data_IF_510972503589
#
_entry.id   IF_510972503589
#
_cell.length_a   1.000
_cell.length_b   1.000
_cell.length_c   1.000
_cell.angle_alpha   90.00
_cell.angle_beta   90.00
_cell.angle_gamma   90.00
#
_symmetry.space_group_name_H-M   'P 1'
#
loop_
_entity.id
_entity.type
_entity.pdbx_description
1 polymer ?
#
# COMPACT_ATOMS: atom_id res chain seq x y z
N UNK A 1 -3.69 -10.02 15.97
CA UNK A 1 -3.24 -10.88 14.34
C UNK A 1 -4.06 -9.79 12.61
N UNK A 2 -3.97 -9.00 12.23
CA UNK A 2 -5.12 -8.06 11.77
C UNK A 2 -5.05 -9.61 10.61
N UNK A 3 -5.45 -10.45 10.29
CA UNK A 3 -4.95 -11.57 9.12
C UNK A 3 -6.22 -11.18 7.85
N UNK A 4 -7.33 -10.71 8.56
CA UNK A 4 -8.63 -10.91 7.93
C UNK A 4 -9.41 -9.41 7.26
N UNK A 5 -8.76 -8.42 7.70
CA UNK A 5 -9.21 -6.74 6.86
C UNK A 5 -8.55 -6.13 5.57
N UNK A 6 -7.45 -6.59 5.32
CA UNK A 6 -6.49 -6.33 4.32
C UNK A 6 -6.69 -7.05 3.31
N UNK A 7 -7.00 -6.56 1.43
CA UNK A 7 -6.64 -7.61 0.64
C UNK A 7 -4.91 -7.50 0.25
N UNK A 8 -4.33 -8.89 0.67
CA UNK A 8 -3.09 -9.03 -0.07
C UNK A 8 -2.99 -9.03 -1.08
N UNK A 9 -1.76 -8.15 -1.86
CA UNK A 9 -1.59 -7.59 -3.43
C UNK A 9 0.15 -8.13 -3.57
N UNK A 10 -0.18 -9.55 -3.93
CA UNK A 10 1.61 -9.80 -4.36
C UNK A 10 2.13 -8.86 -5.76
N UNK A 11 3.58 -8.54 -5.50
CA UNK A 11 3.76 -8.41 -6.38
C UNK A 11 5.07 -8.61 -6.71
N UNK A 12 4.22 -8.26 -8.43
CA UNK A 12 4.78 -8.78 -9.29
C UNK A 12 5.76 -7.82 -10.60
N UNK A 13 7.36 -7.88 -10.69
CA UNK A 13 7.55 -6.78 -11.94
C UNK A 13 7.27 -5.24 -11.20
N UNK A 14 7.52 -4.94 -9.72
CA UNK A 14 7.26 -3.57 -9.28
C UNK A 14 5.65 -3.07 -9.47
N UNK A 15 4.86 -3.98 -9.55
CA UNK A 15 3.39 -3.75 -9.82
C UNK A 15 2.53 -5.07 -9.08
N UNK A 16 1.19 -4.43 -8.68
CA UNK A 16 0.17 -4.87 -7.93
C UNK A 16 -0.75 -5.03 -8.86
N UNK A 17 -2.06 -6.29 -8.91
CA UNK A 17 -2.98 -6.49 -9.35
C UNK A 17 -3.92 -5.60 -8.43
N UNK A 18 -4.45 -4.33 -8.44
CA UNK A 18 -4.90 -3.23 -7.66
C UNK A 18 -6.63 -3.30 -8.02
N UNK A 19 -7.03 -3.02 -9.44
CA UNK A 19 -8.48 -3.91 -9.66
C UNK A 19 -7.96 -4.94 -10.93
N UNK A 20 -9.10 -5.94 -10.99
CA UNK A 20 -9.44 -7.07 -12.00
C UNK A 20 -8.90 -6.35 -13.42
N UNK A 21 -7.99 -7.03 -13.86
CA UNK A 21 -6.97 -6.31 -15.31
C UNK A 21 -6.30 -4.91 -15.33
N UNK A 22 -6.46 -4.76 -14.41
CA UNK A 22 -5.56 -2.94 -13.86
C UNK A 22 -4.18 -2.91 -13.10
N UNK A 23 -3.16 -3.22 -13.42
CA UNK A 23 -2.08 -3.74 -12.33
C UNK A 23 -1.52 -1.53 -12.61
N UNK A 24 -1.13 -1.52 -11.13
CA UNK A 24 -0.83 -0.31 -10.83
C UNK A 24 0.70 -0.44 -9.90
N UNK A 25 1.52 0.67 -9.82
CA UNK A 25 2.99 0.61 -9.36
C UNK A 25 2.79 0.48 -8.00
N UNK A 26 4.26 -0.54 -7.39
CA UNK A 26 4.25 0.06 -6.00
C UNK A 26 4.79 1.32 -5.70
N UNK A 27 5.15 2.18 -6.25
CA UNK A 27 5.81 3.50 -5.97
C UNK A 27 3.85 3.94 -5.58
N UNK A 28 3.14 4.42 -6.69
CA UNK A 28 1.48 5.15 -6.48
C UNK A 28 1.01 3.93 -5.28
N UNK A 29 0.80 3.07 -4.81
CA UNK A 29 0.77 2.23 -3.55
C UNK A 29 1.81 3.29 -2.16
N UNK A 30 2.99 3.71 -2.41
CA UNK A 30 3.11 4.20 -1.11
C UNK A 30 2.59 5.88 -1.05
N UNK A 31 2.01 6.16 -2.07
CA UNK A 31 1.14 7.33 -1.58
C UNK A 31 -0.35 7.05 -1.89
N UNK A 32 -0.90 6.01 -2.10
CA UNK A 32 -2.58 5.52 -1.73
C UNK A 32 -3.21 5.62 -0.48
N UNK A 33 -4.23 6.25 -0.46
CA UNK A 33 -4.86 6.28 1.24
C UNK A 33 -5.34 4.94 1.57
N UNK A 34 -5.34 4.07 0.15
CA UNK A 34 -5.71 2.76 0.64
C UNK A 34 -4.33 2.12 1.70
N UNK A 35 -3.23 1.90 0.62
CA UNK A 35 -2.24 1.55 1.35
C UNK A 35 -1.82 1.10 2.81
N UNK A 36 -1.48 0.55 3.82
CA UNK A 36 -1.94 -0.26 5.25
C UNK A 36 0.18 -0.54 5.42
N UNK A 37 0.80 -1.29 4.97
CA UNK A 37 1.54 -2.29 4.73
C UNK A 37 2.70 -2.88 3.74
N UNK A 38 3.36 -2.65 3.55
CA UNK A 38 4.52 -3.09 2.56
C UNK A 38 5.08 -4.47 3.13
N UNK A 39 4.96 -5.09 2.45
CA UNK A 39 6.01 -6.61 3.40
C UNK A 39 7.06 -6.58 2.45
N UNK A 40 8.20 -6.39 2.89
CA UNK A 40 9.53 -6.40 2.41
C UNK A 40 10.63 -7.84 3.06
N UNK A 41 10.85 -8.45 2.13
CA UNK A 41 11.55 -10.03 2.84
C UNK A 41 10.76 -10.93 3.90
N UNK A 42 9.63 -10.56 3.28
CA UNK A 42 8.50 -10.98 4.69
C UNK A 42 8.54 -10.32 6.38
N UNK A 43 8.77 -9.22 6.16
CA UNK A 43 8.27 -8.13 7.55
C UNK A 43 7.43 -7.30 7.11
N UNK A 44 6.72 -6.86 7.51
CA UNK A 44 5.28 -5.67 7.37
C UNK A 44 5.51 -4.59 7.99
N UNK A 45 5.97 -3.66 6.99
CA UNK A 45 6.37 -1.89 6.97
C UNK A 45 5.04 -1.35 7.20
N UNK A 46 4.56 -0.33 8.01
CA UNK A 46 3.65 0.51 7.64
C UNK A 46 3.85 1.31 6.57
N UNK A 47 3.23 1.52 6.05
CA UNK A 47 3.23 2.45 4.38
C UNK A 47 3.39 4.15 4.86
N UNK A 48 4.25 4.29 3.80
CA UNK A 48 4.36 5.87 4.08
C UNK A 48 3.14 6.85 3.81
N UNK A 49 2.19 6.40 2.79
CA UNK A 49 1.00 7.06 3.14
C UNK A 49 0.04 7.22 4.54
N UNK A 50 0.82 6.16 5.29
CA UNK A 50 0.14 7.26 6.98
C UNK A 50 1.28 8.23 7.55
N UNK A 51 2.22 8.89 6.77
CA UNK A 51 2.75 9.54 7.37
C UNK A 51 1.84 11.22 7.94
N UNK A 52 0.87 11.16 7.63
CA UNK A 52 -0.20 12.33 8.36
C UNK A 52 -1.58 11.77 9.13
N UNK A 53 -1.23 10.37 9.14
CA UNK A 53 -1.98 9.94 10.13
C UNK A 53 -2.31 9.87 11.33
N UNK A 54 -3.21 10.50 11.97
CA UNK A 54 -2.91 11.15 13.42
C UNK A 54 -2.67 9.64 14.19
N UNK A 55 -3.71 8.39 13.83
CA UNK A 55 -3.56 7.60 14.55
C UNK A 55 -2.79 6.66 14.02
N UNK A 56 -2.22 6.55 13.15
CA UNK A 56 -1.15 4.88 12.52
C UNK A 56 0.06 5.57 11.97
N UNK A 57 0.30 6.98 12.39
CA UNK A 57 1.89 7.56 11.73
C UNK A 57 2.94 6.70 11.47
N UNK A 58 3.19 6.41 10.50
CA UNK A 58 4.60 6.11 9.86
C UNK A 58 5.24 7.22 9.11
N UNK A 59 6.32 6.92 9.68
CA UNK A 59 7.59 7.84 8.70
C UNK A 59 9.11 7.03 8.14
N UNK A 60 8.61 5.61 8.19
CA UNK A 60 9.85 4.92 8.08
C UNK A 60 9.60 4.64 6.71
N UNK A 61 10.74 5.18 5.73
CA UNK A 61 10.72 4.52 4.13
C UNK A 61 10.79 3.14 3.75
N UNK A 62 10.59 2.95 2.89
CA UNK A 62 10.29 1.27 2.38
C UNK A 62 11.03 1.19 1.07
N UNK A 63 11.97 0.52 1.02
CA UNK A 63 13.06 0.12 0.00
C UNK A 63 12.22 -0.89 -0.99
N UNK A 64 11.54 -0.12 -1.95
CA UNK A 64 10.47 -0.75 -2.45
C UNK A 64 11.04 -1.76 -3.51
N UNK A 65 12.89 -1.97 -3.70
CA UNK A 65 13.34 -2.83 -4.51
C UNK A 65 12.99 -4.57 -4.05
N UNK A 66 12.75 -4.21 -2.25
CA UNK A 66 13.08 -5.83 -1.75
C UNK A 66 11.46 -5.91 -1.29
N UNK A 67 10.22 -5.31 -1.86
CA UNK A 67 8.31 -5.28 -1.49
C UNK A 67 8.49 -6.64 -2.49
N UNK A 68 8.24 -7.20 -1.53
CA UNK A 68 7.30 -8.64 -2.57
C UNK A 68 5.55 -9.10 -2.24
N UNK A 69 4.86 -7.67 -1.38
CA UNK A 69 3.64 -7.75 -1.48
C UNK A 69 2.87 -6.36 -0.83
N UNK A 70 2.05 -6.02 -1.13
CA UNK A 70 1.03 -4.69 -0.06
C UNK A 70 0.08 -4.93 0.30
N UNK A 71 -0.37 -4.53 1.93
CA UNK A 71 -1.86 -4.67 2.71
C UNK A 71 -2.69 -3.70 2.13
N UNK A 72 -4.03 -3.62 1.49
CA UNK A 72 -4.38 -2.77 0.81
C UNK A 72 -5.64 -2.92 1.65
N UNK A 73 -6.32 -1.74 2.10
CA UNK A 73 -7.95 -1.81 3.13
C UNK A 73 -8.61 -0.80 1.94
N UNK A 74 -8.51 -1.17 0.55
CA UNK A 74 -9.41 -1.00 -0.94
C UNK A 74 -10.45 -2.13 -0.88
N UNK A 75 -11.75 -2.17 -0.42
CA UNK A 75 -12.43 -3.67 0.17
C UNK A 75 -13.69 -3.26 -1.51
N UNK A 76 -13.40 -1.94 -1.27
CA UNK A 76 -14.53 -1.56 -2.52
C UNK A 76 -14.74 -1.99 -3.59
N UNK A 77 -13.02 -2.00 -4.26
CA UNK A 77 -12.42 -1.75 -5.89
C UNK A 77 -12.66 -0.47 -5.92
N UNK A 78 -12.42 0.86 -5.63
CA UNK A 78 -11.88 1.96 -6.07
C UNK A 78 -10.72 2.45 -6.78
N UNK A 79 -10.00 1.21 -6.49
CA UNK A 79 -8.31 1.53 -6.96
C UNK A 79 -6.99 2.22 -6.38
N UNK A 80 -6.41 2.76 -6.89
CA UNK A 80 -5.13 3.76 -6.92
C UNK A 80 -5.86 4.90 -6.44
N UNK A 81 -5.91 5.49 -5.24
CA UNK A 81 -6.65 7.23 -4.69
C UNK A 81 -4.92 7.65 -4.35
N UNK A 82 -4.81 8.62 -4.54
CA UNK A 82 -3.72 9.73 -4.34
C UNK A 82 -4.02 10.19 -3.04
N UNK A 83 -3.28 10.19 -1.89
CA UNK A 83 -3.22 11.09 -0.72
C UNK A 83 -3.09 12.85 -1.34
N UNK A 84 -2.20 12.49 -2.40
CA UNK A 84 -1.84 14.36 -2.49
C UNK A 84 -2.98 14.88 -2.77
N UNK A 85 -4.04 14.15 -3.45
CA UNK A 85 -5.46 14.96 -4.07
C UNK A 85 -6.60 14.91 -2.61
N UNK A 86 -6.04 14.45 -1.81
CA UNK A 86 -7.13 14.71 0.37
C UNK A 86 -6.53 15.86 0.79
N UNK A 87 -5.27 16.18 0.63
CA UNK A 87 -4.85 17.41 1.50
C UNK A 87 -4.62 18.59 0.91
N UNK A 88 -5.89 18.52 -0.50
CA UNK A 88 -5.89 19.56 -1.28
C UNK A 88 -6.86 20.71 -0.60
#
# INVERSE_FOLDING_TARGET
MPENRYRLLEVTDGKVPCLPGKNETIEHCRFCVHSRFFRVRGEYIKSPALAYCLLHRATKEVDLKSVDAVQCDDRDGEGYRSMMNIIG
#
